data_IF_846326027983
#
_entry.id   IF_846326027983
#
_cell.length_a   1.000
_cell.length_b   1.000
_cell.length_c   1.000
_cell.angle_alpha   90.00
_cell.angle_beta   90.00
_cell.angle_gamma   90.00
#
_symmetry.space_group_name_H-M   'P 1'
#
loop_
_entity.id
_entity.type
_entity.pdbx_description
1 polymer ?
#
# COMPACT_ATOMS: atom_id res chain seq x y z
N UNK A 1 -38.16 -25.99 -2.01
CA UNK A 1 -36.72 -26.65 -2.63
C UNK A 1 -37.07 -27.80 -3.19
N UNK A 2 -36.70 -27.50 -4.79
CA UNK A 2 -36.51 -28.89 -5.65
C UNK A 2 -35.32 -29.14 -5.94
N UNK A 3 -34.80 -29.96 -6.69
CA UNK A 3 -33.49 -30.32 -7.05
C UNK A 3 -33.09 -29.44 -8.00
N UNK A 4 -33.86 -28.38 -9.07
CA UNK A 4 -33.21 -27.41 -10.06
C UNK A 4 -32.54 -26.34 -8.79
N UNK A 5 -33.72 -26.04 -8.13
CA UNK A 5 -33.29 -24.84 -7.07
C UNK A 5 -32.23 -25.09 -6.20
N UNK A 6 -31.97 -26.47 -5.71
CA UNK A 6 -30.88 -27.12 -5.45
C UNK A 6 -29.66 -26.57 -6.09
N UNK A 7 -29.69 -26.97 -7.62
CA UNK A 7 -28.19 -27.26 -8.27
C UNK A 7 -28.11 -25.50 -8.36
N UNK A 8 -29.09 -24.60 -8.52
CA UNK A 8 -28.94 -23.41 -8.96
C UNK A 8 -28.10 -22.72 -7.92
N UNK A 9 -28.12 -23.08 -6.58
CA UNK A 9 -27.74 -22.02 -4.89
C UNK A 9 -26.49 -23.15 -5.03
N UNK A 10 -26.27 -24.07 -5.66
CA UNK A 10 -24.50 -24.64 -5.58
C UNK A 10 -23.63 -23.62 -6.43
N UNK A 11 -24.77 -23.53 -7.88
CA UNK A 11 -23.66 -22.92 -8.55
C UNK A 11 -23.61 -21.29 -8.11
N UNK A 12 -24.35 -20.89 -7.71
CA UNK A 12 -24.54 -19.24 -7.27
C UNK A 12 -23.33 -19.12 -6.27
N UNK A 13 -22.74 -20.50 -4.84
CA UNK A 13 -22.28 -20.09 -4.20
C UNK A 13 -21.06 -20.30 -4.56
N UNK A 14 -20.88 -21.61 -5.79
CA UNK A 14 -19.19 -21.32 -6.53
C UNK A 14 -19.16 -20.41 -7.29
N UNK A 15 -19.92 -19.45 -7.97
CA UNK A 15 -19.31 -18.85 -8.55
C UNK A 15 -19.13 -17.29 -7.30
N UNK A 16 -20.04 -16.90 -6.68
CA UNK A 16 -19.98 -15.31 -5.79
C UNK A 16 -18.39 -16.36 -4.67
N UNK A 17 -18.05 -17.49 -4.38
CA UNK A 17 -17.15 -17.66 -3.67
C UNK A 17 -16.02 -17.61 -4.47
N UNK A 18 -15.51 -18.15 -5.73
CA UNK A 18 -14.77 -18.18 -6.15
C UNK A 18 -14.35 -16.44 -6.90
N UNK A 19 -15.15 -15.74 -7.10
CA UNK A 19 -15.13 -14.03 -7.12
C UNK A 19 -14.70 -13.33 -6.24
N UNK A 20 -15.39 -13.51 -4.90
CA UNK A 20 -14.48 -13.61 -3.69
C UNK A 20 -12.90 -13.66 -3.26
N UNK A 21 -12.77 -14.71 -3.72
CA UNK A 21 -11.43 -15.52 -3.41
C UNK A 21 -10.66 -14.77 -4.19
N UNK A 22 -11.13 -14.34 -5.58
CA UNK A 22 -9.85 -13.56 -6.25
C UNK A 22 -9.92 -12.15 -6.41
N UNK A 23 -11.25 -11.55 -5.37
CA UNK A 23 -10.75 -10.13 -4.89
C UNK A 23 -9.91 -10.19 -3.85
N UNK A 24 -9.95 -11.40 -2.77
CA UNK A 24 -9.57 -11.62 -1.58
C UNK A 24 -7.59 -11.17 -2.32
N UNK A 25 -7.13 -12.50 -3.08
CA UNK A 25 -6.00 -12.21 -3.48
C UNK A 25 -5.52 -10.77 -4.42
N UNK A 26 -6.46 -10.13 -5.43
CA UNK A 26 -6.19 -9.01 -5.69
C UNK A 26 -5.84 -8.30 -4.76
N UNK A 27 -6.69 -8.11 -4.04
CA UNK A 27 -6.75 -6.61 -2.37
C UNK A 27 -5.35 -7.42 -1.40
N UNK A 28 -4.99 -8.15 -1.53
CA UNK A 28 -3.40 -8.68 -0.92
C UNK A 28 -2.44 -8.31 -1.23
N UNK A 29 -2.90 -8.17 -3.20
CA UNK A 29 -1.53 -8.20 -3.60
C UNK A 29 -1.18 -6.82 -4.08
N UNK A 30 -2.50 -5.99 -4.34
CA UNK A 30 -2.46 -4.42 -4.09
C UNK A 30 -2.03 -3.97 -2.57
N UNK A 31 -2.57 -4.49 -1.35
CA UNK A 31 -1.74 -4.00 0.30
C UNK A 31 -0.03 -4.01 0.13
N UNK A 32 0.24 -5.10 -0.51
CA UNK A 32 1.98 -6.16 -0.42
C UNK A 32 2.46 -4.79 -0.88
N UNK A 33 2.23 -4.59 -2.40
CA UNK A 33 2.76 -3.33 -3.66
C UNK A 33 2.50 -2.12 -2.78
N UNK A 34 1.36 -1.33 -1.71
CA UNK A 34 1.33 -0.35 -1.30
C UNK A 34 2.53 -0.40 -0.10
N UNK A 35 2.26 -1.12 0.41
CA UNK A 35 3.71 -1.62 1.75
C UNK A 35 5.30 -1.32 1.53
N UNK A 36 4.97 -2.17 0.13
CA UNK A 36 6.64 -2.07 -0.20
C UNK A 36 7.41 -1.08 -0.85
N UNK A 37 6.40 -0.43 -1.89
CA UNK A 37 5.99 1.66 -1.95
C UNK A 37 6.86 2.16 -0.60
N UNK A 38 5.89 2.15 0.03
CA UNK A 38 5.64 2.58 1.75
C UNK A 38 7.67 2.74 2.28
N UNK A 39 7.78 1.18 2.06
CA UNK A 39 9.19 1.02 2.71
C UNK A 39 9.95 1.55 1.70
N UNK A 40 10.30 1.44 0.50
CA UNK A 40 11.65 2.10 -0.52
C UNK A 40 11.88 3.24 -0.20
N UNK A 41 10.58 4.12 0.17
CA UNK A 41 10.66 5.58 0.22
C UNK A 41 11.17 6.35 1.57
N UNK A 42 10.58 5.08 2.94
CA UNK A 42 11.31 5.61 3.81
C UNK A 42 12.94 5.59 4.36
N UNK A 43 13.19 3.91 3.58
CA UNK A 43 14.54 3.78 3.46
C UNK A 43 15.24 5.24 2.29
N UNK A 44 14.91 5.33 1.63
CA UNK A 44 15.56 6.00 0.60
C UNK A 44 15.78 7.79 0.88
N UNK A 45 14.78 8.19 2.59
CA UNK A 45 14.53 9.34 2.70
C UNK A 45 15.24 9.02 4.52
N UNK A 46 15.12 7.83 4.60
CA UNK A 46 15.99 8.20 6.60
C UNK A 46 16.71 6.73 6.81
N UNK A 47 17.30 6.16 5.59
CA UNK A 47 17.77 4.75 5.79
C UNK A 47 19.25 5.04 6.41
N UNK A 48 19.96 4.68 7.46
CA UNK A 48 20.83 5.18 7.79
C UNK A 48 22.44 4.84 6.74
N UNK A 49 22.26 3.61 6.21
CA UNK A 49 22.86 2.83 4.66
C UNK A 49 22.80 3.45 3.66
N UNK A 50 21.86 4.74 3.45
CA UNK A 50 21.60 5.36 2.06
C UNK A 50 22.57 5.40 1.28
N UNK A 51 23.53 6.16 1.76
CA UNK A 51 24.68 6.16 1.22
C UNK A 51 25.89 5.66 0.71
N UNK A 52 25.82 3.98 1.07
CA UNK A 52 26.06 3.21 0.22
C UNK A 52 25.66 2.45 -0.75
N UNK A 53 23.76 2.29 -0.62
CA UNK A 53 23.50 2.12 -1.33
C UNK A 53 22.54 3.04 -2.77
N UNK A 54 22.08 4.25 -2.34
CA UNK A 54 22.64 5.39 -3.05
C UNK A 54 21.29 5.11 -3.86
N UNK A 55 20.98 5.65 -5.52
CA UNK A 55 20.69 5.70 -6.57
C UNK A 55 20.26 4.30 -7.19
N UNK A 56 20.53 3.51 -6.97
CA UNK A 56 20.58 1.89 -7.03
C UNK A 56 20.42 0.85 -6.07
N UNK A 57 19.46 1.99 -5.03
CA UNK A 57 18.99 0.82 -4.01
C UNK A 57 17.51 0.05 -4.84
N UNK A 58 16.96 0.32 -5.59
CA UNK A 58 15.59 -0.43 -6.28
C UNK A 58 16.35 -2.01 -7.00
N UNK A 59 17.57 -1.39 -7.83
CA UNK A 59 18.30 -2.52 -8.36
C UNK A 59 19.14 -3.90 -7.30
N UNK A 60 19.81 -2.90 -6.23
CA UNK A 60 20.21 -3.83 -5.03
C UNK A 60 19.15 -5.11 -4.48
N UNK A 61 17.98 -4.39 -4.26
CA UNK A 61 16.55 -4.85 -3.60
C UNK A 61 16.15 -5.82 -4.37
N UNK A 62 16.00 -5.65 -6.15
CA UNK A 62 15.65 -6.99 -7.41
C UNK A 62 16.42 -7.59 -6.96
N UNK A 63 17.56 -7.58 -6.88
CA UNK A 63 18.68 -8.94 -7.01
C UNK A 63 18.53 -9.58 -5.55
N UNK A 64 18.22 -9.25 -4.84
CA UNK A 64 18.29 -9.63 -3.15
C UNK A 64 16.62 -10.63 -2.87
N UNK A 65 15.49 -9.84 -3.75
CA UNK A 65 14.64 -10.23 -3.59
C UNK A 65 13.75 -11.39 -4.84
N UNK A 66 14.74 -11.84 -5.47
CA UNK A 66 14.87 -12.34 -6.96
C UNK A 66 13.81 -13.40 -6.85
N UNK A 67 13.96 -14.43 -5.59
CA UNK A 67 13.28 -15.32 -5.53
C UNK A 67 11.82 -15.43 -5.17
N UNK A 68 11.45 -13.87 -4.88
CA UNK A 68 9.62 -13.56 -4.97
C UNK A 68 9.38 -13.19 -6.50
N UNK A 69 8.23 -13.89 -6.96
CA UNK A 69 7.17 -13.69 -7.89
C UNK A 69 6.91 -12.67 -8.02
N UNK A 70 6.98 -11.76 -9.13
CA UNK A 70 6.50 -9.99 -9.48
C UNK A 70 6.93 -9.07 -8.51
N UNK A 71 7.87 -9.59 -8.08
CA UNK A 71 9.14 -8.22 -7.53
C UNK A 71 10.02 -8.50 -8.59
N UNK A 72 10.27 -7.47 -9.27
CA UNK A 72 11.64 -7.12 -10.20
C UNK A 72 11.61 -5.47 -10.23
N UNK A 73 12.86 -4.81 -10.42
CA UNK A 73 13.17 -3.59 -10.14
C UNK A 73 12.02 -2.75 -11.34
N UNK A 74 11.27 -2.92 -12.27
CA UNK A 74 10.21 -2.21 -12.37
C UNK A 74 9.20 -1.79 -11.86
N UNK A 75 8.71 -3.01 -11.35
CA UNK A 75 7.64 -3.67 -10.57
C UNK A 75 7.95 -2.22 -9.32
N UNK A 76 9.11 -2.69 -8.27
CA UNK A 76 9.47 -1.83 -7.64
C UNK A 76 9.72 -0.24 -7.36
N UNK A 77 9.77 -0.20 -8.89
CA UNK A 77 9.81 1.49 -8.71
C UNK A 77 8.67 2.10 -9.46
N UNK A 78 7.43 1.41 -9.80
CA UNK A 78 6.04 1.04 -10.02
C UNK A 78 5.80 1.34 -8.58
N UNK A 79 5.71 0.49 -7.84
CA UNK A 79 5.04 0.51 -6.28
C UNK A 79 5.81 1.81 -5.68
N UNK A 80 6.90 2.32 -5.66
CA UNK A 80 7.10 3.51 -4.70
C UNK A 80 6.85 4.27 -5.49
N UNK A 81 6.32 4.55 -7.00
CA UNK A 81 5.50 5.64 -7.64
C UNK A 81 4.28 6.07 -7.34
N UNK A 82 3.90 4.51 -6.79
CA UNK A 82 2.50 4.59 -6.59
C UNK A 82 2.20 5.15 -5.07
N UNK A 83 3.27 4.53 -4.34
CA UNK A 83 3.40 5.21 -2.39
C UNK A 83 3.96 6.96 -2.71
N UNK A 84 4.49 7.60 -3.32
CA UNK A 84 4.61 8.55 -3.78
C UNK A 84 3.35 9.69 -3.88
N UNK A 85 2.62 8.92 -4.99
CA UNK A 85 1.48 9.55 -5.73
C UNK A 85 0.46 9.55 -5.34
N UNK A 86 0.05 8.32 -4.09
CA UNK A 86 -1.34 8.05 -2.97
C UNK A 86 -0.40 8.20 -1.39
N UNK A 87 0.20 9.06 -0.87
CA UNK A 87 0.45 8.48 0.73
C UNK A 87 -0.74 8.85 1.33
N UNK A 88 -1.78 8.95 1.26
CA UNK A 88 -3.13 8.90 1.85
C UNK A 88 -3.89 7.30 1.60
N UNK A 89 -3.36 7.30 0.65
CA UNK A 89 -4.04 5.15 0.66
C UNK A 89 -3.17 4.22 1.84
N UNK A 90 -2.16 4.83 2.60
CA UNK A 90 -1.88 4.10 3.30
C UNK A 90 -2.58 3.91 4.55
N UNK A 91 -3.05 4.53 5.08
CA UNK A 91 -4.02 4.69 6.47
C UNK A 91 -5.31 4.06 5.97
N UNK A 92 -5.58 3.97 5.03
CA UNK A 92 -6.75 2.55 4.38
C UNK A 92 -6.62 1.23 4.25
N UNK A 93 -5.65 1.29 3.85
CA UNK A 93 -4.64 0.01 3.69
C UNK A 93 -4.04 -1.00 5.39
N UNK A 94 -3.94 0.66 6.33
CA UNK A 94 -3.62 -0.04 7.70
C UNK A 94 -5.12 -0.10 7.76
N UNK A 95 -6.04 -0.07 8.54
CA UNK A 95 -7.41 0.14 8.83
C UNK A 95 -7.91 -1.41 7.79
N UNK A 96 -7.56 -1.68 7.00
CA UNK A 96 -7.96 -2.98 6.37
C UNK A 96 -6.95 -3.80 6.98
N UNK A 97 -5.91 -3.90 7.44
CA UNK A 97 -5.34 -4.94 7.95
C UNK A 97 -5.16 -5.50 9.38
N UNK A 98 -5.26 -4.27 9.87
CA UNK A 98 -6.25 -4.40 11.77
C UNK A 98 -6.90 -5.21 11.41
N UNK A 99 -8.44 -5.42 10.87
CA UNK A 99 -9.21 -5.90 11.00
C UNK A 99 -8.74 -7.51 10.21
N UNK A 100 -8.06 -7.79 9.95
CA UNK A 100 -7.71 -8.99 9.53
C UNK A 100 -6.80 -10.02 10.82
N UNK A 101 -6.05 -9.63 11.63
CA UNK A 101 -5.46 -10.15 12.84
C UNK A 101 -4.16 -11.18 11.87
N UNK A 102 -3.42 -11.12 11.08
CA UNK A 102 -2.63 -11.85 10.53
C UNK A 102 -1.38 -11.29 10.44
N UNK A 103 -0.99 -9.65 10.26
CA UNK A 103 0.14 -8.80 10.03
C UNK A 103 0.61 -7.87 10.56
N UNK A 104 1.16 -8.68 12.06
CA UNK A 104 2.18 -8.01 12.68
C UNK A 104 1.93 -6.42 13.37
N UNK A 105 1.85 -6.87 14.38
CA UNK A 105 2.25 -5.32 15.71
C UNK A 105 3.57 -5.00 15.24
N UNK A 106 4.64 -5.70 14.59
CA UNK A 106 5.85 -5.22 14.36
C UNK A 106 5.85 -4.15 12.79
N UNK A 107 5.18 -4.79 11.74
CA UNK A 107 5.11 -3.91 11.07
C UNK A 107 4.54 -2.38 11.35
N UNK A 108 2.97 -2.40 11.90
CA UNK A 108 2.23 -1.57 12.63
C UNK A 108 3.03 -0.49 13.37
N UNK A 109 3.95 -1.04 14.45
CA UNK A 109 4.93 -0.06 15.36
C UNK A 109 5.70 0.87 15.09
N UNK A 110 6.27 0.47 13.42
CA UNK A 110 7.11 1.10 12.74
C UNK A 110 6.25 2.16 12.12
N UNK A 111 5.02 1.69 11.40
CA UNK A 111 4.41 2.36 10.26
C UNK A 111 3.46 3.80 10.99
N UNK A 112 2.87 3.38 12.14
CA UNK A 112 2.18 4.21 13.08
C UNK A 112 2.72 5.53 13.76
N UNK A 113 4.34 4.67 14.51
CA UNK A 113 4.78 5.75 14.69
C UNK A 113 4.96 6.87 13.86
N UNK A 114 5.53 6.46 12.83
CA UNK A 114 5.87 7.79 11.71
C UNK A 114 4.33 8.48 11.45
N UNK A 115 3.27 7.61 10.65
CA UNK A 115 2.20 8.34 10.67
C UNK A 115 1.59 9.63 11.64
N UNK A 116 1.84 9.21 12.83
CA UNK A 116 1.80 10.20 14.22
C UNK A 116 2.55 11.47 14.20
N UNK A 117 3.94 11.46 13.14
CA UNK A 117 4.51 12.24 13.55
C UNK A 117 4.82 13.23 11.62
N UNK A 118 3.72 12.72 10.78
CA UNK A 118 3.56 13.33 9.39
C UNK A 118 2.72 14.68 9.91
N UNK A 119 3.35 15.74 9.60
CA UNK A 119 2.51 17.17 9.47
C UNK A 119 1.25 16.95 8.78
N UNK A 120 0.18 16.88 9.92
CA UNK A 120 -1.39 17.22 8.93
C UNK A 120 -0.90 18.83 8.43
N UNK A 121 -1.02 18.86 7.36
CA UNK A 121 -1.43 19.85 6.80
C UNK A 121 -2.57 20.89 6.63
N UNK A 122 -2.21 22.05 7.51
CA UNK A 122 -2.93 22.66 7.75
C UNK A 122 -3.45 23.22 6.37
N UNK A 123 -4.70 22.71 6.46
CA UNK A 123 -5.64 23.70 5.04
C UNK A 123 -5.73 25.29 5.23
N UNK A 124 -4.12 25.96 5.44
CA UNK A 124 -4.67 27.54 5.25
C UNK A 124 -5.29 28.01 3.75
N UNK A 125 -6.01 27.68 3.38
CA UNK A 125 -7.04 28.48 2.31
C UNK A 125 -6.25 30.16 2.41
N UNK A 126 -5.65 30.34 1.64
CA UNK A 126 -4.98 31.91 1.03
C UNK A 126 -6.59 32.35 0.58
N UNK A 127 -6.91 32.77 1.41
CA UNK A 127 -7.64 33.80 1.47
C UNK A 127 -7.11 35.53 0.83
N UNK A 128 -6.84 35.60 -0.58
CA UNK A 128 -6.02 36.86 -0.50
C UNK A 128 -6.56 38.11 -0.49
N UNK A 129 -6.63 39.18 0.82
CA UNK A 129 -7.21 39.97 0.87
C UNK A 129 -5.74 41.40 0.12
N UNK A 130 -6.28 41.60 -0.97
CA UNK A 130 -5.76 42.50 -1.80
C UNK A 130 -6.35 43.97 -1.24
N UNK A 131 -5.24 44.45 -0.43
CA UNK A 131 -5.21 45.97 -0.46
C UNK A 131 -4.92 46.43 -1.38
N UNK A 132 -5.38 47.75 -1.85
CA UNK A 132 -5.58 48.61 -2.73
C UNK A 132 -5.72 49.68 -2.36
N UNK A 133 -5.23 50.87 -1.71
CA UNK A 133 -5.75 51.89 -1.18
C UNK A 133 -4.90 52.64 -2.65
N UNK A 134 -6.35 53.81 -3.28
CA UNK A 134 -5.85 54.63 -3.87
C UNK A 134 -7.42 55.33 -3.77
#
# INVERSE_FOLDING_TARGET
MNFDELIQQIENIHIETQKYAVQQVNSSLTIRNILIGFFIVEFEQNGFDRADYGANTINQIAKRVKHIKGISAPQLYRFRDLYLSYPHILSAVLRKLENTSMITQNIFSTVSRKLEIMPKKRNHGRICHSRINQ
#
